data_IF_274529155535
#
_entry.id   IF_274529155535
#
_cell.length_a   1.000
_cell.length_b   1.000
_cell.length_c   1.000
_cell.angle_alpha   90.00
_cell.angle_beta   90.00
_cell.angle_gamma   90.00
#
_symmetry.space_group_name_H-M   'P 1'
#
loop_
_entity.id
_entity.type
_entity.pdbx_description
1 polymer ?
#
# COMPACT_ATOMS: atom_id res chain seq x y z
N UNK A 1 -0.84 -8.37 -11.03
CA UNK A 1 -1.00 -8.17 -9.92
C UNK A 1 -1.64 -6.82 -10.16
N UNK A 2 -2.93 -6.06 -9.40
CA UNK A 2 -4.00 -4.56 -9.89
C UNK A 2 -3.06 -3.70 -9.77
N UNK A 3 -2.23 -3.67 -8.24
CA UNK A 3 -1.55 -2.45 -7.16
C UNK A 3 -0.21 -2.28 -8.39
N UNK A 4 -0.03 -0.95 -8.14
CA UNK A 4 1.23 -0.53 -8.90
C UNK A 4 1.92 0.69 -8.01
N UNK A 5 3.42 0.77 -7.60
CA UNK A 5 3.66 1.98 -6.86
C UNK A 5 2.78 3.07 -6.98
N UNK A 6 2.59 3.89 -6.43
CA UNK A 6 2.31 5.01 -6.05
C UNK A 6 0.65 4.76 -6.22
N UNK A 7 0.62 3.84 -5.94
CA UNK A 7 -1.20 3.68 -5.79
C UNK A 7 -1.85 3.86 -4.15
N UNK A 8 -2.52 4.56 -3.74
CA UNK A 8 -3.28 5.11 -2.60
C UNK A 8 -4.37 3.77 -2.19
N UNK A 9 -3.98 2.82 -1.36
CA UNK A 9 -4.85 1.31 -0.86
C UNK A 9 -5.48 1.92 0.33
N UNK A 10 -6.11 0.53 1.34
CA UNK A 10 -6.34 0.45 2.03
C UNK A 10 -6.45 -0.67 2.66
N UNK A 11 -6.06 -0.92 4.23
CA UNK A 11 -5.68 -2.13 4.69
C UNK A 11 -7.21 -2.71 4.90
N UNK A 12 -7.55 -4.16 4.23
CA UNK A 12 -8.88 -4.31 4.71
C UNK A 12 -8.40 -5.93 5.90
N UNK A 13 -7.66 -6.54 5.79
CA UNK A 13 -7.23 -7.59 6.50
C UNK A 13 -6.00 -7.20 7.35
N UNK A 14 -5.75 -8.37 8.70
CA UNK A 14 -4.97 -8.48 8.97
C UNK A 14 -4.28 -7.77 10.05
N UNK A 15 -3.34 -7.98 10.95
CA UNK A 15 -3.17 -7.07 12.27
C UNK A 15 -2.36 -5.37 12.04
N UNK A 16 -2.90 -4.92 10.99
CA UNK A 16 -2.46 -3.67 10.72
C UNK A 16 -3.47 -2.77 9.74
N UNK A 17 -5.08 -3.65 9.71
CA UNK A 17 -6.05 -3.17 9.56
C UNK A 17 -6.64 -2.00 10.06
N UNK A 18 -6.07 -1.38 11.71
CA UNK A 18 -6.69 0.15 11.98
C UNK A 18 -5.70 0.60 12.67
N UNK A 19 -5.55 1.81 12.88
CA UNK A 19 -4.52 2.79 12.81
C UNK A 19 -5.48 3.63 13.91
N UNK A 20 -4.34 4.85 15.05
CA UNK A 20 -5.31 5.24 15.46
C UNK A 20 -4.84 7.11 14.96
N UNK A 21 -5.99 7.73 14.97
CA UNK A 21 -6.15 9.60 14.20
C UNK A 21 -5.18 10.03 15.19
N UNK A 22 -5.18 12.07 14.78
CA UNK A 22 -4.95 11.97 15.94
C UNK A 22 -5.89 12.66 17.25
N UNK A 23 -7.37 12.28 17.21
CA UNK A 23 -8.26 12.56 17.81
C UNK A 23 -8.43 11.29 18.88
N UNK A 24 -7.54 10.46 18.27
CA UNK A 24 -7.33 8.71 19.16
C UNK A 24 -8.79 7.85 19.00
N UNK A 25 -8.99 7.83 17.98
CA UNK A 25 -10.68 7.40 16.91
C UNK A 25 -9.91 6.26 16.31
N UNK A 26 -10.22 4.99 16.77
CA UNK A 26 -9.78 3.93 15.43
C UNK A 26 -10.53 4.25 14.28
N UNK A 27 -9.04 4.24 13.28
CA UNK A 27 -9.39 4.33 11.49
C UNK A 27 -8.83 3.50 10.83
N UNK A 28 -9.57 2.99 9.72
CA UNK A 28 -8.64 2.25 8.71
C UNK A 28 -7.50 2.46 8.41
N UNK A 29 -6.41 1.65 8.16
CA UNK A 29 -4.89 2.29 7.91
C UNK A 29 -5.03 2.30 6.38
N UNK A 30 -4.63 3.49 6.09
CA UNK A 30 -4.40 3.58 4.49
C UNK A 30 -3.33 4.13 3.82
N UNK A 31 -2.82 4.07 2.82
CA UNK A 31 -1.17 4.23 2.48
C UNK A 31 -0.81 4.19 0.87
N UNK A 32 0.13 4.68 0.71
CA UNK A 32 0.52 4.65 -0.68
C UNK A 32 1.72 3.65 -1.07
N UNK A 33 1.34 2.64 -1.75
CA UNK A 33 2.07 1.98 -1.85
C UNK A 33 3.48 2.34 -3.19
N UNK A 34 4.63 1.81 -2.01
CA UNK A 34 6.05 2.29 -2.17
C UNK A 34 6.33 1.20 -3.51
N UNK A 35 6.62 0.07 -2.68
CA UNK A 35 6.81 -0.99 -4.01
C UNK A 35 6.01 -2.14 -4.70
N UNK A 36 6.13 -2.90 -5.20
CA UNK A 36 5.08 -4.34 -5.46
C UNK A 36 6.33 -5.31 -6.00
N UNK A 37 5.78 -6.47 -4.98
CA UNK A 37 6.22 -7.45 -5.78
C UNK A 37 5.06 -8.01 -6.03
N UNK A 38 4.90 -8.44 -7.64
CA UNK A 38 4.39 -9.20 -8.36
C UNK A 38 4.19 -10.59 -8.12
N UNK A 39 5.61 -11.21 -8.30
CA UNK A 39 5.82 -12.84 -8.02
C UNK A 39 5.84 -13.52 -6.88
N UNK A 40 5.80 -12.45 -6.04
CA UNK A 40 4.96 -13.01 -4.95
C UNK A 40 4.15 -12.34 -3.47
N UNK A 41 3.13 -11.72 -4.31
CA UNK A 41 1.84 -11.44 -4.42
C UNK A 41 2.15 -10.61 -3.07
N UNK A 42 3.06 -9.47 -2.79
CA UNK A 42 3.26 -8.55 -1.94
C UNK A 42 3.63 -7.47 -2.07
N UNK A 43 3.35 -6.36 -1.12
CA UNK A 43 3.31 -4.83 -1.58
C UNK A 43 3.64 -4.22 -0.56
N UNK A 44 4.95 -3.07 -0.09
CA UNK A 44 4.95 -2.39 0.66
C UNK A 44 4.40 -1.19 0.50
N UNK A 45 3.58 -0.93 1.77
CA UNK A 45 3.19 0.42 1.99
C UNK A 45 3.65 1.55 2.78
N UNK A 46 3.57 2.92 2.76
CA UNK A 46 4.22 3.78 3.65
C UNK A 46 3.64 3.73 4.51
N UNK A 47 3.97 3.59 5.82
CA UNK A 47 3.93 3.65 7.08
C UNK A 47 3.19 2.66 7.81
N UNK A 48 2.72 1.54 7.05
CA UNK A 48 2.09 0.37 7.04
C UNK A 48 2.53 -0.87 7.26
N UNK A 49 2.56 -1.76 8.40
CA UNK A 49 3.48 -2.98 8.86
C UNK A 49 4.70 -2.84 9.13
N UNK A 50 5.41 -2.02 9.99
CA UNK A 50 6.92 -1.32 10.14
C UNK A 50 7.13 -2.19 11.36
N UNK A 51 8.46 -2.58 10.54
CA UNK A 51 9.21 -3.72 11.81
C UNK A 51 10.80 -3.15 12.20
N UNK A 52 11.18 -3.24 12.81
CA UNK A 52 12.64 -2.52 13.40
C UNK A 52 13.90 -4.02 12.94
N UNK A 53 14.81 -3.54 11.91
CA UNK A 53 15.60 -4.07 11.50
C UNK A 53 16.86 -3.61 11.71
N UNK A 54 18.01 -5.03 12.97
CA UNK A 54 18.93 -4.74 12.87
C UNK A 54 19.94 -4.77 11.62
N UNK A 55 21.04 -3.79 11.42
CA UNK A 55 21.89 -3.42 10.56
C UNK A 55 23.09 -4.03 11.69
N UNK A 56 24.10 -5.25 10.56
CA UNK A 56 25.14 -5.38 10.89
C UNK A 56 26.24 -3.93 11.20
N UNK A 57 27.25 -3.90 12.28
CA UNK A 57 28.70 -3.02 11.95
C UNK A 57 29.15 -3.32 10.82
N UNK A 58 29.59 -2.26 9.63
CA UNK A 58 30.26 -2.58 8.81
C UNK A 58 31.35 -1.80 8.92
N UNK A 59 32.42 -1.49 7.79
CA UNK A 59 33.61 -0.62 8.22
C UNK A 59 33.36 0.34 8.10
N UNK A 60 32.16 0.72 7.42
CA UNK A 60 31.63 2.41 7.66
C UNK A 60 30.53 2.38 8.04
N UNK A 61 30.28 1.45 9.06
CA UNK A 61 29.13 1.82 10.37
C UNK A 61 29.70 1.19 11.37
N UNK A 62 30.73 1.41 12.27
CA UNK A 62 31.40 0.56 12.99
C UNK A 62 30.24 0.24 14.56
N UNK A 63 28.87 0.83 14.97
CA UNK A 63 28.24 0.11 16.06
C UNK A 63 26.97 -0.14 15.78
N UNK A 64 26.77 -0.43 13.89
CA UNK A 64 25.56 -1.00 13.90
C UNK A 64 24.49 -0.05 13.56
N UNK A 65 23.22 -0.31 13.50
CA UNK A 65 22.17 0.23 13.10
C UNK A 65 20.44 -0.36 13.46
N UNK A 66 19.73 0.09 14.43
CA UNK A 66 18.36 -0.38 14.33
C UNK A 66 17.34 0.42 13.34
N UNK A 67 17.12 0.24 12.61
CA UNK A 67 16.30 0.76 11.08
C UNK A 67 14.33 0.43 11.31
N UNK A 68 13.65 1.26 11.24
CA UNK A 68 12.04 1.08 11.29
C UNK A 68 11.98 1.05 9.46
N UNK A 69 11.34 -0.13 9.46
CA UNK A 69 11.03 -0.03 7.55
C UNK A 69 9.88 -0.76 8.00
N UNK A 70 9.29 -0.56 6.54
CA UNK A 70 8.00 -0.93 6.36
C UNK A 70 8.37 -2.34 5.27
N UNK A 71 7.62 -3.59 5.94
CA UNK A 71 7.87 -4.45 5.65
C UNK A 71 6.77 -5.18 4.51
N UNK A 72 7.17 -6.17 3.68
CA UNK A 72 5.59 -6.43 2.61
C UNK A 72 4.51 -6.89 3.27
N UNK A 73 3.42 -6.88 2.72
CA UNK A 73 2.09 -6.96 2.88
C UNK A 73 1.98 -7.69 1.93
N UNK A 74 0.93 -9.21 2.14
CA UNK A 74 0.04 -9.85 1.01
C UNK A 74 -0.99 -9.19 0.54
N UNK A 75 -1.02 -8.79 -0.46
CA UNK A 75 -2.16 -8.21 -1.72
C UNK A 75 -3.01 -8.50 -1.09
N UNK A 76 -3.71 -9.53 -0.85
CA UNK A 76 -4.89 -9.68 -0.65
C UNK A 76 -5.59 -9.30 0.66
N UNK A 77 -4.38 -8.34 1.43
CA UNK A 77 -4.36 -7.70 2.50
C UNK A 77 -5.33 -5.86 2.34
N UNK A 78 -4.96 -5.74 0.90
CA UNK A 78 -5.02 -4.36 0.53
C UNK A 78 -6.04 -4.40 -0.24
N UNK A 79 -6.71 -3.39 -0.46
CA UNK A 79 -7.69 -2.76 -1.84
C UNK A 79 -7.03 -1.52 -2.16
N UNK A 80 -7.21 -1.00 -3.25
CA UNK A 80 -7.51 0.34 -3.66
C UNK A 80 -8.48 0.95 -3.48
N UNK A 81 -7.58 2.40 -2.53
CA UNK A 81 -8.93 3.29 -2.17
C UNK A 81 -9.37 4.23 -3.40
N UNK A 82 -10.87 4.19 -3.63
CA UNK A 82 -11.20 5.29 -4.62
C UNK A 82 -10.95 6.60 -4.45
N UNK A 83 -10.36 7.21 -5.35
CA UNK A 83 -10.24 8.42 -5.44
C UNK A 83 -11.25 9.31 -4.78
N UNK A 84 -12.39 8.97 -5.92
CA UNK A 84 -13.74 9.76 -5.80
C UNK A 84 -14.16 9.95 -4.03
N UNK A 85 -14.82 8.89 -4.06
CA UNK A 85 -15.32 8.44 -2.87
C UNK A 85 -14.61 7.85 -1.39
N UNK A 86 -13.60 7.53 -2.03
CA UNK A 86 -12.99 7.42 -0.36
C UNK A 86 -12.89 6.35 0.09
N UNK A 87 -13.36 5.14 -0.02
CA UNK A 87 -13.63 3.69 0.11
C UNK A 87 -13.12 2.55 -0.69
N UNK A 88 -12.78 1.92 -0.40
CA UNK A 88 -12.07 1.02 -0.84
C UNK A 88 -13.01 0.18 -2.09
N UNK A 89 -12.38 -0.17 -3.29
CA UNK A 89 -12.60 -0.31 -4.66
C UNK A 89 -11.99 -1.65 -5.15
N UNK A 90 -12.39 -2.24 -6.07
CA UNK A 90 -12.04 -3.32 -6.96
C UNK A 90 -11.15 -2.63 -8.27
N UNK A 91 -10.83 -3.10 -8.77
CA UNK A 91 -9.97 -2.84 -10.20
C UNK A 91 -10.50 -3.22 -11.37
N UNK A 92 -10.84 -2.41 -11.76
CA UNK A 92 -11.05 -3.06 -13.28
C UNK A 92 -10.09 -2.06 -14.75
N UNK A 93 -10.46 -3.14 -15.78
CA UNK A 93 -9.81 -2.32 -16.99
C UNK A 93 -10.47 -2.03 -18.11
N UNK A 94 -10.45 -0.80 -18.46
CA UNK A 94 -10.98 -0.44 -20.16
C UNK A 94 -10.49 0.43 -21.03
N UNK A 95 -10.60 0.57 -22.18
CA UNK A 95 -10.01 1.41 -22.68
C UNK A 95 -9.84 2.37 -23.08
N UNK A 96 -9.02 3.19 -23.06
CA UNK A 96 -9.25 5.24 -23.47
C UNK A 96 -8.00 5.31 -24.49
N UNK A 97 -8.72 5.94 -25.17
CA UNK A 97 -7.68 6.46 -26.36
C UNK A 97 -6.83 5.47 -26.83
N UNK A 98 -7.28 4.12 -27.02
CA UNK A 98 -6.30 2.91 -27.47
C UNK A 98 -5.56 2.17 -26.16
N UNK A 99 -5.45 3.01 -24.92
CA UNK A 99 -4.50 2.10 -23.94
C UNK A 99 -5.44 1.46 -23.04
N UNK A 100 -4.81 0.83 -22.50
CA UNK A 100 -5.68 -0.31 -21.67
C UNK A 100 -5.19 0.55 -20.12
N UNK A 101 -6.50 1.12 -19.40
CA UNK A 101 -6.25 1.64 -17.87
C UNK A 101 -6.89 1.14 -17.21
N UNK A 102 -6.26 1.24 -15.72
CA UNK A 102 -7.73 0.62 -14.67
C UNK A 102 -8.27 1.90 -14.28
N UNK A 103 -9.60 1.30 -13.65
CA UNK A 103 -10.67 1.92 -12.92
C UNK A 103 -10.92 1.60 -11.64
N UNK A 104 -11.73 2.55 -11.65
CA UNK A 104 -12.55 1.85 -9.63
C UNK A 104 -13.55 1.96 -9.89
N UNK A 105 -14.45 0.70 -9.68
CA UNK A 105 -15.20 -0.34 -9.94
C UNK A 105 -16.59 0.84 -9.35
N UNK A 106 -16.31 1.74 -8.31
CA UNK A 106 -16.83 1.74 -7.48
C UNK A 106 -17.40 3.03 -8.18
N UNK A 107 -16.61 4.06 -7.91
CA UNK A 107 -16.99 5.53 -8.78
C UNK A 107 -16.80 5.53 -10.46
N UNK A 108 -16.05 4.40 -11.10
CA UNK A 108 -16.15 4.57 -12.65
C UNK A 108 -14.52 5.38 -12.98
N UNK A 109 -13.77 6.29 -11.95
CA UNK A 109 -12.61 6.71 -11.66
C UNK A 109 -11.47 6.06 -12.13
N UNK A 110 -10.99 6.56 -13.26
CA UNK A 110 -9.82 6.48 -14.22
C UNK A 110 -8.76 6.47 -13.22
N UNK A 111 -7.86 5.04 -12.94
CA UNK A 111 -6.62 5.31 -11.71
C UNK A 111 -5.69 5.62 -12.37
N UNK A 112 -5.33 5.26 -13.46
CA UNK A 112 -4.09 5.44 -14.63
C UNK A 112 -4.66 6.78 -15.67
N UNK A 113 -4.04 7.70 -15.22
CA UNK A 113 -4.54 9.20 -16.15
C UNK A 113 -3.36 9.56 -16.34
#
# INVERSE_FOLDING_TARGET
MRIKAGDTVIVIAGKNKFTTDKKGNKVRTTGTVLKAYPKINKVVVQGVNIVKKHERATQQNESGQILSVEAPIHVSNVMILDPKKNVPTRVGYKEVNGKKVRYAKVSGEVLDK
#
